data_IF_124297621905
#
_entry.id   IF_124297621905
#
_cell.length_a   1.000
_cell.length_b   1.000
_cell.length_c   1.000
_cell.angle_alpha   90.00
_cell.angle_beta   90.00
_cell.angle_gamma   90.00
#
_symmetry.space_group_name_H-M   'P 1'
#
loop_
_entity.id
_entity.type
_entity.pdbx_description
1 polymer ?
#
# COMPACT_ATOMS: atom_id res chain seq x y z
N UNK A 1 7.26 -29.71 -32.56
CA UNK A 1 7.54 -28.11 -32.88
C UNK A 1 6.19 -27.01 -33.24
N UNK A 2 6.62 -26.20 -32.72
CA UNK A 2 5.69 -24.82 -32.56
C UNK A 2 4.39 -25.07 -31.61
N UNK A 3 4.33 -24.35 -30.40
CA UNK A 3 3.27 -24.07 -29.74
C UNK A 3 2.76 -22.74 -29.99
N UNK A 4 1.34 -22.13 -30.45
CA UNK A 4 1.38 -21.25 -30.79
C UNK A 4 0.45 -20.92 -29.38
N UNK A 5 1.21 -19.51 -29.27
CA UNK A 5 1.01 -18.42 -27.72
C UNK A 5 -0.17 -17.46 -28.43
N UNK A 6 -1.52 -17.53 -28.20
CA UNK A 6 -2.68 -16.43 -28.26
C UNK A 6 -2.55 -15.50 -27.48
N UNK A 7 -1.51 -14.25 -27.71
CA UNK A 7 -1.33 -13.33 -26.74
C UNK A 7 -2.28 -12.20 -26.79
N UNK A 8 -3.53 -12.49 -26.43
CA UNK A 8 -4.89 -11.28 -26.33
C UNK A 8 -4.29 -10.29 -25.09
N UNK A 9 -3.60 -9.04 -25.87
CA UNK A 9 -3.29 -7.88 -25.15
C UNK A 9 -4.83 -7.10 -25.11
N UNK A 10 -5.21 -7.28 -24.14
CA UNK A 10 -6.33 -6.03 -23.34
C UNK A 10 -5.73 -4.85 -22.91
N UNK A 11 -5.50 -3.63 -23.95
CA UNK A 11 -4.68 -2.65 -23.10
C UNK A 11 -6.05 -1.56 -22.78
N UNK A 12 -6.70 -1.94 -21.75
CA UNK A 12 -7.32 -0.96 -21.20
C UNK A 12 -6.95 0.07 -20.93
N UNK A 13 -6.87 1.46 -21.52
CA UNK A 13 -6.70 2.54 -21.65
C UNK A 13 -7.99 3.13 -20.49
N UNK A 14 -7.22 2.97 -19.40
CA UNK A 14 -8.32 3.37 -18.51
C UNK A 14 -7.89 5.40 -18.05
N UNK A 15 -9.25 5.99 -18.76
CA UNK A 15 -8.65 7.38 -18.74
C UNK A 15 -9.30 7.65 -17.39
N UNK A 16 -7.27 7.58 -16.71
CA UNK A 16 -7.47 8.34 -15.37
C UNK A 16 -7.57 9.60 -15.76
N UNK A 17 -8.52 10.45 -15.04
CA UNK A 17 -8.45 12.05 -14.94
C UNK A 17 -7.08 12.30 -14.76
N UNK A 18 -6.63 12.74 -14.97
CA UNK A 18 -5.05 13.30 -15.21
C UNK A 18 -5.47 14.94 -14.50
N UNK A 19 -5.45 15.02 -13.21
CA UNK A 19 -6.15 15.89 -13.07
C UNK A 19 -4.74 17.24 -12.87
N UNK A 20 -5.00 18.37 -13.63
CA UNK A 20 -3.92 19.07 -13.78
C UNK A 20 -3.18 19.47 -11.93
N UNK A 21 -1.75 19.43 -12.06
CA UNK A 21 -1.38 19.77 -11.10
C UNK A 21 -1.59 20.51 -10.10
N UNK A 22 -2.39 21.61 -10.42
CA UNK A 22 -2.68 22.46 -10.20
C UNK A 22 -4.15 22.20 -9.27
N UNK A 23 -4.82 21.66 -9.08
CA UNK A 23 -6.34 21.30 -8.63
C UNK A 23 -5.62 20.56 -7.23
N UNK A 24 -4.50 20.13 -7.06
CA UNK A 24 -3.74 19.02 -5.53
C UNK A 24 -3.59 20.04 -4.49
N UNK A 25 -3.97 20.19 -3.65
CA UNK A 25 -3.32 20.96 -2.65
C UNK A 25 -1.63 21.20 -2.30
N UNK A 26 -1.42 22.51 -2.38
CA UNK A 26 0.06 22.56 -2.28
C UNK A 26 0.98 21.95 -1.11
N UNK A 27 0.56 21.75 0.09
CA UNK A 27 0.78 21.24 1.11
C UNK A 27 1.21 19.39 0.44
N UNK A 28 -0.05 18.94 -0.22
CA UNK A 28 0.12 17.10 -0.48
C UNK A 28 1.44 17.19 -1.67
N UNK A 29 1.26 18.51 -2.53
CA UNK A 29 2.83 18.43 -3.51
C UNK A 29 3.88 18.78 -2.87
N UNK A 30 4.11 19.40 -1.97
CA UNK A 30 5.47 19.43 -1.12
C UNK A 30 5.79 18.44 -0.14
N UNK A 31 5.37 17.76 0.23
CA UNK A 31 5.07 16.60 1.53
C UNK A 31 5.74 15.93 0.39
N UNK A 32 4.77 14.93 -1.17
CA UNK A 32 5.13 14.05 -1.69
C UNK A 32 6.51 14.26 -1.80
N UNK A 33 6.88 15.49 -2.78
CA UNK A 33 8.23 16.32 -3.73
C UNK A 33 9.51 15.73 -2.35
N UNK A 34 9.07 15.98 -1.08
CA UNK A 34 10.42 16.08 -0.13
C UNK A 34 10.28 14.44 0.03
N UNK A 35 9.57 13.43 0.30
CA UNK A 35 9.04 12.46 1.45
C UNK A 35 10.01 11.28 0.54
N UNK A 36 9.01 11.79 -1.41
CA UNK A 36 9.68 10.95 -2.40
C UNK A 36 10.35 11.30 -3.60
N UNK A 37 11.48 12.01 -3.00
CA UNK A 37 12.80 12.46 -4.01
C UNK A 37 12.54 11.33 -4.84
N UNK A 38 12.88 11.76 -6.55
CA UNK A 38 13.40 10.73 -7.07
C UNK A 38 11.85 9.68 -7.92
N UNK A 39 11.30 10.07 -7.29
CA UNK A 39 9.33 9.25 -7.86
C UNK A 39 9.28 9.80 -9.79
N UNK A 40 8.58 8.95 -9.98
CA UNK A 40 8.49 8.95 -11.50
C UNK A 40 7.20 8.46 -11.79
N UNK A 41 6.62 8.56 -12.98
CA UNK A 41 5.03 8.07 -13.45
C UNK A 41 4.02 8.34 -11.84
N UNK A 42 4.21 9.60 -11.70
CA UNK A 42 3.25 10.19 -10.44
C UNK A 42 2.05 10.45 -11.29
N UNK A 43 1.03 10.14 -10.89
CA UNK A 43 -0.53 10.35 -10.58
C UNK A 43 -1.62 10.22 -9.57
N UNK A 44 -1.92 11.11 -9.95
CA UNK A 44 -2.58 11.94 -8.57
C UNK A 44 -4.19 11.87 -9.52
N UNK A 45 -5.23 11.21 -8.10
CA UNK A 45 -6.33 11.33 -8.67
C UNK A 45 -7.43 11.59 -7.64
N UNK A 46 -8.65 12.48 -7.42
CA UNK A 46 -9.23 13.37 -6.60
C UNK A 46 -10.37 12.29 -6.18
N UNK A 47 -10.37 11.18 -5.26
CA UNK A 47 -11.05 10.26 -5.46
C UNK A 47 -12.25 11.07 -3.77
N UNK A 48 -13.44 11.33 -4.24
CA UNK A 48 -14.86 11.78 -2.88
C UNK A 48 -13.65 12.79 -2.12
N UNK A 49 -13.77 12.33 -1.14
CA UNK A 49 -13.19 13.33 0.35
C UNK A 49 -11.62 13.25 0.30
N UNK A 50 -10.67 12.82 -0.88
CA UNK A 50 -9.32 12.14 -0.37
C UNK A 50 -8.94 12.77 -1.86
N UNK A 51 -7.79 12.32 -1.58
CA UNK A 51 -6.60 12.04 -2.43
C UNK A 51 -5.83 10.99 -2.89
N UNK A 52 -5.99 10.57 -3.80
CA UNK A 52 -4.99 9.46 -4.02
C UNK A 52 -3.73 9.38 -5.23
N UNK A 53 -2.64 9.41 -4.93
CA UNK A 53 -1.57 9.23 -5.62
C UNK A 53 -0.84 7.79 -5.76
N UNK A 54 -0.83 7.42 -7.19
CA UNK A 54 0.28 6.50 -7.65
C UNK A 54 1.72 7.09 -8.13
N UNK A 55 2.46 6.20 -7.78
CA UNK A 55 4.26 6.30 -8.21
C UNK A 55 5.21 5.80 -8.35
N UNK A 56 6.23 5.14 -9.10
CA UNK A 56 7.19 4.34 -9.02
C UNK A 56 7.96 5.26 -8.18
N UNK A 57 8.76 4.56 -7.16
CA UNK A 57 10.28 5.21 -6.43
C UNK A 57 10.73 3.63 -7.10
N UNK A 58 12.53 3.77 -7.50
CA UNK A 58 13.32 2.64 -7.68
C UNK A 58 12.65 1.56 -8.17
N UNK A 59 11.78 1.50 -9.66
CA UNK A 59 11.70 0.94 -10.23
C UNK A 59 9.71 0.01 -9.11
N UNK A 60 10.20 0.43 -8.07
CA UNK A 60 8.66 -0.09 -7.33
C UNK A 60 7.06 0.60 -7.55
N UNK A 61 6.09 0.27 -7.43
CA UNK A 61 5.19 1.17 -7.40
C UNK A 61 4.45 1.24 -5.64
N UNK A 62 3.86 2.07 -5.66
CA UNK A 62 3.60 2.86 -4.30
C UNK A 62 2.23 3.36 -4.41
N UNK A 63 1.35 3.37 -3.77
CA UNK A 63 -0.04 4.29 -3.33
C UNK A 63 0.29 4.92 -1.81
N UNK A 64 -0.27 6.58 -2.61
CA UNK A 64 -0.02 7.42 -0.96
C UNK A 64 -1.83 7.65 -1.33
N UNK A 65 -1.60 8.42 0.08
CA UNK A 65 -3.40 8.75 0.33
C UNK A 65 -3.07 10.03 1.01
N UNK A 66 -3.81 11.39 1.04
CA UNK A 66 -4.02 12.36 1.26
C UNK A 66 -5.15 12.97 1.63
N UNK A 67 -6.14 13.69 3.22
CA UNK A 67 -7.48 14.23 2.87
C UNK A 67 -7.56 15.09 1.64
N UNK A 68 -8.49 15.28 2.08
CA UNK A 68 -9.29 16.61 1.10
C UNK A 68 -8.17 18.47 1.14
N UNK A 69 -7.56 18.21 2.12
CA UNK A 69 -7.48 19.30 2.70
C UNK A 69 -5.30 19.36 2.19
N UNK A 70 -4.96 17.87 1.33
CA UNK A 70 -3.84 17.96 1.30
C UNK A 70 -2.66 17.33 2.49
N UNK A 71 -3.13 16.75 3.50
CA UNK A 71 -2.57 15.93 5.16
C UNK A 71 -2.15 14.74 4.36
N UNK A 72 -0.72 14.37 4.66
CA UNK A 72 -0.76 13.10 4.20
C UNK A 72 -1.26 11.88 5.37
N UNK A 73 -1.98 11.04 5.34
CA UNK A 73 -2.82 9.95 5.71
C UNK A 73 -1.80 8.91 5.77
N UNK A 74 -1.34 7.77 4.43
CA UNK A 74 -0.84 6.83 4.63
C UNK A 74 0.11 6.73 3.05
N UNK A 75 1.09 6.45 3.23
CA UNK A 75 2.20 5.41 1.84
C UNK A 75 2.22 3.84 1.73
N UNK A 76 2.00 3.33 0.98
CA UNK A 76 2.10 1.89 0.87
C UNK A 76 2.77 1.48 -0.02
N UNK A 77 3.29 0.29 -0.35
CA UNK A 77 3.99 -0.92 -1.25
C UNK A 77 3.39 -2.15 -0.72
N UNK A 78 3.28 -2.88 -1.85
CA UNK A 78 2.78 -4.08 -1.68
C UNK A 78 4.33 -4.88 -1.70
N UNK A 79 4.64 -6.00 -0.59
CA UNK A 79 5.40 -6.75 -0.94
C UNK A 79 5.54 -8.80 -1.01
N UNK A 80 6.70 -8.51 -1.81
CA UNK A 80 6.88 -10.06 -2.14
C UNK A 80 7.37 -10.57 -0.72
N UNK A 81 7.03 -11.80 -0.56
CA UNK A 81 7.65 -13.22 0.72
C UNK A 81 8.85 -12.80 0.67
N UNK A 82 9.81 -12.85 0.02
CA UNK A 82 11.14 -12.73 0.41
C UNK A 82 11.60 -11.01 0.43
N UNK A 83 10.59 -10.15 0.46
CA UNK A 83 11.19 -9.07 1.14
C UNK A 83 10.57 -8.46 2.30
N UNK A 84 9.83 -9.25 3.23
CA UNK A 84 9.66 -9.25 4.37
C UNK A 84 11.14 -9.63 5.36
N UNK A 85 11.28 -8.91 6.50
CA UNK A 85 12.38 -8.94 7.54
C UNK A 85 12.02 -9.89 8.49
N UNK A 86 12.62 -11.03 8.41
CA UNK A 86 12.72 -12.04 9.35
C UNK A 86 12.07 -12.05 10.81
N UNK A 87 12.42 -11.13 11.24
CA UNK A 87 11.84 -10.56 12.86
C UNK A 87 10.53 -10.20 12.55
N UNK A 88 9.64 -9.56 11.25
CA UNK A 88 8.56 -9.23 11.34
C UNK A 88 7.60 -10.72 11.09
N UNK A 89 8.14 -11.61 10.17
CA UNK A 89 7.96 -12.86 10.08
C UNK A 89 7.77 -13.76 11.10
N UNK A 90 8.81 -13.59 12.09
CA UNK A 90 8.92 -14.20 13.30
C UNK A 90 7.70 -13.63 14.25
N UNK A 91 7.15 -11.85 14.11
CA UNK A 91 6.61 -11.96 14.78
C UNK A 91 5.19 -12.15 14.67
N UNK A 92 4.91 -12.30 13.31
CA UNK A 92 4.02 -12.90 12.96
C UNK A 92 3.23 -14.44 13.26
N UNK A 93 4.66 -15.38 13.45
CA UNK A 93 4.45 -16.33 13.77
C UNK A 93 4.29 -16.93 14.94
N UNK A 94 4.48 -15.41 15.83
CA UNK A 94 3.99 -16.11 17.30
C UNK A 94 3.03 -15.42 18.30
N UNK A 95 2.64 -14.17 16.86
CA UNK A 95 0.92 -13.79 17.33
C UNK A 95 0.06 -14.66 17.14
N UNK A 96 -1.25 -14.37 17.71
CA UNK A 96 -2.89 -15.19 17.44
C UNK A 96 -3.35 -15.47 15.76
N UNK A 97 -2.29 -14.66 15.15
CA UNK A 97 -2.50 -15.07 13.15
C UNK A 97 -2.28 -15.89 13.04
N UNK A 98 -0.83 -16.99 13.82
CA UNK A 98 0.33 -17.77 13.40
C UNK A 98 -0.23 -18.39 12.43
N UNK A 99 -1.48 -19.10 12.54
CA UNK A 99 -1.93 -20.13 11.09
C UNK A 99 -2.96 -19.81 10.76
N UNK A 100 -3.12 -18.13 10.48
CA UNK A 100 -3.96 -17.92 9.56
C UNK A 100 -3.07 -17.32 7.91
N UNK A 101 -4.31 -17.99 6.85
CA UNK A 101 -3.80 -17.24 5.86
C UNK A 101 -3.12 -15.75 5.86
N UNK A 102 -2.05 -15.60 5.19
CA UNK A 102 -1.65 -14.10 4.47
C UNK A 102 -1.74 -14.32 3.28
N UNK A 103 -3.37 -13.39 2.60
CA UNK A 103 -3.26 -13.00 1.29
C UNK A 103 -2.65 -11.89 0.87
N UNK A 104 -2.21 -10.77 1.58
CA UNK A 104 -1.44 -9.23 1.43
C UNK A 104 -0.51 -9.22 2.20
N UNK A 105 0.17 -8.22 1.62
CA UNK A 105 1.49 -8.02 2.31
C UNK A 105 1.90 -6.54 2.19
N UNK A 106 1.78 -5.27 3.16
CA UNK A 106 2.59 -4.17 2.42
C UNK A 106 3.49 -3.79 3.58
N UNK A 107 4.15 -2.90 2.66
CA UNK A 107 5.21 -2.05 3.76
C UNK A 107 4.36 -0.72 3.45
N UNK A 108 4.13 -0.34 5.15
CA UNK A 108 3.22 0.74 5.60
C UNK A 108 3.58 2.11 6.66
N UNK A 109 3.12 3.49 5.57
CA UNK A 109 3.82 4.26 6.24
C UNK A 109 2.89 4.93 6.86
N UNK A 110 2.75 5.87 7.83
CA UNK A 110 1.67 6.96 8.71
C UNK A 110 2.49 8.00 9.24
N UNK A 111 1.87 9.21 9.32
CA UNK A 111 2.72 10.29 10.10
C UNK A 111 2.87 9.96 11.13
N UNK A 112 2.35 9.09 12.40
CA UNK A 112 2.32 8.74 13.49
C UNK A 112 3.84 7.74 13.17
N UNK A 113 3.82 6.40 12.23
CA UNK A 113 4.11 5.35 11.87
C UNK A 113 5.18 5.63 10.69
N UNK A 114 6.64 5.61 10.74
CA UNK A 114 7.70 5.86 9.11
C UNK A 114 7.49 4.31 8.92
N UNK A 115 7.36 3.46 9.20
CA UNK A 115 7.41 1.92 8.59
C UNK A 115 6.67 0.68 9.52
N UNK A 116 5.26 0.53 9.01
CA UNK A 116 5.19 -0.94 9.46
C UNK A 116 4.66 -2.12 8.42
N UNK A 117 4.33 -2.83 8.90
CA UNK A 117 3.78 -4.20 8.06
C UNK A 117 2.56 -4.43 8.10
N UNK A 118 1.47 -3.83 7.18
CA UNK A 118 0.28 -4.44 7.19
C UNK A 118 0.02 -5.77 6.24
N UNK A 119 -0.26 -6.81 7.47
CA UNK A 119 -0.88 -8.12 6.43
C UNK A 119 -2.70 -7.95 6.54
N UNK A 120 -2.76 -8.50 5.46
CA UNK A 120 -4.62 -9.02 5.40
C UNK A 120 -4.03 -10.91 5.96
N UNK A 121 -4.46 -10.74 6.71
CA UNK A 121 -4.86 -12.27 7.26
C UNK A 121 -6.17 -13.14 7.18
N UNK A 122 -6.21 -14.45 6.53
CA UNK A 122 -7.81 -14.77 6.56
C UNK A 122 -8.18 -16.15 7.34
N UNK A 123 -8.83 -16.92 7.66
CA UNK A 123 -9.49 -18.27 8.57
C UNK A 123 -11.15 -18.28 8.42
N UNK A 124 -10.86 -19.02 7.88
CA UNK A 124 -12.25 -19.46 7.45
C UNK A 124 -13.38 -18.30 6.95
N UNK A 125 -14.09 -18.20 6.95
CA UNK A 125 -14.67 -16.40 6.91
C UNK A 125 -14.50 -15.34 7.47
N UNK A 126 -13.83 -15.10 8.09
CA UNK A 126 -13.06 -14.40 8.75
C UNK A 126 -11.48 -13.48 8.25
N UNK A 127 -11.95 -12.22 7.76
CA UNK A 127 -11.06 -11.48 7.18
C UNK A 127 -10.18 -10.41 8.41
N UNK A 128 -8.94 -9.91 8.77
CA UNK A 128 -8.77 -9.12 9.21
C UNK A 128 -7.15 -7.94 8.82
N UNK A 129 -7.11 -6.80 9.08
CA UNK A 129 -5.88 -6.63 8.38
C UNK A 129 -5.21 -6.25 9.77
N UNK A 130 -4.56 -6.57 9.63
CA UNK A 130 -3.30 -6.39 11.13
C UNK A 130 -1.84 -5.67 10.67
N UNK A 131 -1.54 -5.18 12.10
CA UNK A 131 0.16 -4.39 11.57
C UNK A 131 1.05 -4.72 12.73
N UNK A 132 2.36 -5.31 11.93
CA UNK A 132 3.51 -5.43 13.12
C UNK A 132 4.36 -4.13 12.76
N UNK A 133 5.29 -3.96 13.83
CA UNK A 133 6.28 -3.05 13.72
C UNK A 133 7.65 -3.79 13.01
N UNK A 134 8.70 -2.78 12.66
CA UNK A 134 9.68 -3.02 12.19
C UNK A 134 9.97 -4.57 12.91
N UNK A 135 10.10 -4.59 14.27
CA UNK A 135 10.18 -4.96 15.75
C UNK A 135 9.69 -6.58 15.97
N UNK A 136 8.67 -6.82 14.82
CA UNK A 136 7.70 -7.98 14.90
C UNK A 136 6.72 -7.65 15.92
N UNK A 137 6.81 -6.97 16.46
CA UNK A 137 5.53 -6.58 17.26
C UNK A 137 4.19 -5.94 17.00
N UNK A 138 2.91 -7.39 17.52
CA UNK A 138 1.67 -6.47 16.71
C UNK A 138 1.17 -5.47 17.42
N UNK A 139 0.47 -4.73 16.43
CA UNK A 139 -0.34 -3.50 16.74
C UNK A 139 -1.79 -3.47 17.08
N UNK A 140 -2.32 -4.27 17.94
CA UNK A 140 -4.49 -4.30 18.08
C UNK A 140 -4.20 -3.44 17.74
N UNK A 141 -4.61 -2.31 18.33
CA UNK A 141 -4.75 -0.61 18.37
C UNK A 141 -5.12 -0.32 16.77
N UNK A 142 -4.39 -1.26 15.70
CA UNK A 142 -4.76 -0.73 14.28
C UNK A 142 -5.32 -2.20 13.81
N UNK A 143 -5.88 -2.78 14.04
CA UNK A 143 -6.33 -3.74 13.53
C UNK A 143 -7.50 -3.93 13.30
N UNK A 144 -8.05 -4.65 11.96
CA UNK A 144 -9.25 -3.99 11.77
C UNK A 144 -9.62 -5.42 11.37
N UNK A 145 -11.41 -5.78 11.92
CA UNK A 145 -11.62 -6.86 11.42
C UNK A 145 -12.89 -6.59 10.01
N UNK A 146 -12.77 -6.97 8.82
CA UNK A 146 -13.88 -6.96 8.02
C UNK A 146 -14.85 -7.96 7.80
N UNK A 147 -15.54 -8.39 8.03
CA UNK A 147 -16.77 -8.65 8.08
C UNK A 147 -17.64 -8.27 6.73
N UNK A 148 -17.29 -9.60 5.68
CA UNK A 148 -18.33 -9.69 4.54
C UNK A 148 -19.71 -9.09 4.14
#
# INVERSE_FOLDING_TARGET
MKKSILMLAFFTFLMGNVYSQDSIPKNARDHFTIAYTGATNVEWDIEGDGIDVTFDLNGVKWKGKYDATGNWLLTKRELDKEELPQVVLNGLKKSEFANWDVKERYEYQTPNHRSLYQFEVKWEDQKKIIFLTPEGKLLPEMTKTENQ
#
